data_IF_297342835351
#
_entry.id   IF_297342835351
#
_cell.length_a   1.000
_cell.length_b   1.000
_cell.length_c   1.000
_cell.angle_alpha   90.00
_cell.angle_beta   90.00
_cell.angle_gamma   90.00
#
_symmetry.space_group_name_H-M   'P 1'
#
loop_
_entity.id
_entity.type
_entity.pdbx_description
1 polymer ?
#
# COMPACT_ATOMS: atom_id res chain seq x y z
N UNK A 1 20.10 10.41 37.75
CA UNK A 1 21.57 10.11 39.01
C UNK A 1 21.17 11.39 39.61
N UNK A 2 20.68 12.61 39.35
CA UNK A 2 20.71 13.86 40.20
C UNK A 2 19.58 13.82 41.13
N UNK A 3 18.58 13.06 40.71
CA UNK A 3 17.35 12.98 41.67
C UNK A 3 17.51 12.32 43.25
N UNK A 4 18.53 11.34 42.93
CA UNK A 4 18.70 10.29 43.99
C UNK A 4 19.47 10.94 45.31
N UNK A 5 20.78 12.00 44.41
CA UNK A 5 21.16 12.55 45.55
C UNK A 5 20.86 13.54 46.52
N UNK A 6 19.53 14.29 45.86
CA UNK A 6 18.76 14.86 46.53
C UNK A 6 17.81 14.30 47.85
N UNK A 7 17.11 13.53 47.77
CA UNK A 7 16.68 12.76 48.10
C UNK A 7 17.37 12.08 49.46
N UNK A 8 18.40 11.67 49.41
CA UNK A 8 19.33 11.09 50.84
C UNK A 8 19.92 12.18 51.52
N UNK A 9 19.80 13.47 50.55
CA UNK A 9 20.38 14.94 51.83
C UNK A 9 18.95 15.37 52.36
N UNK A 10 17.26 14.93 52.42
CA UNK A 10 16.54 15.38 53.06
C UNK A 10 16.78 14.12 54.27
N UNK A 11 17.09 13.14 54.02
CA UNK A 11 16.83 12.14 55.26
C UNK A 11 18.01 12.61 55.94
N UNK A 12 18.87 13.55 56.46
CA UNK A 12 19.54 13.83 57.48
C UNK A 12 19.21 15.30 58.61
N UNK A 13 17.91 15.54 57.99
CA UNK A 13 17.09 16.22 58.96
C UNK A 13 16.39 15.23 60.27
N UNK A 14 16.39 15.03 61.30
CA UNK A 14 15.93 14.55 62.41
C UNK A 14 14.51 14.38 62.35
N UNK A 15 13.80 13.54 62.22
CA UNK A 15 12.32 13.16 62.70
C UNK A 15 11.16 11.87 62.05
N UNK A 16 12.17 11.12 61.31
CA UNK A 16 11.53 10.20 60.40
C UNK A 16 11.74 8.97 61.03
N UNK A 17 10.93 8.26 61.94
CA UNK A 17 10.89 7.14 62.45
C UNK A 17 11.46 5.61 61.50
N UNK A 18 12.71 5.23 61.53
CA UNK A 18 13.33 3.89 60.58
C UNK A 18 12.46 3.38 60.01
N UNK A 19 10.94 2.67 60.26
CA UNK A 19 10.19 1.99 60.13
C UNK A 19 9.57 2.57 58.65
N UNK A 20 9.39 3.97 58.39
CA UNK A 20 8.84 5.07 57.42
C UNK A 20 10.04 4.87 56.58
N UNK A 21 11.44 5.32 56.68
CA UNK A 21 12.68 5.35 56.15
C UNK A 21 12.47 3.76 55.08
N UNK A 22 12.75 2.57 55.57
CA UNK A 22 12.92 1.53 55.31
C UNK A 22 11.26 1.40 54.19
N UNK A 23 10.48 2.01 54.53
CA UNK A 23 9.25 1.55 53.57
C UNK A 23 9.50 2.53 52.45
N UNK A 24 9.67 3.93 52.59
CA UNK A 24 10.44 4.44 51.46
C UNK A 24 11.07 4.27 50.54
N UNK A 25 12.41 3.61 51.40
CA UNK A 25 13.63 3.11 50.52
C UNK A 25 13.20 1.66 49.90
N UNK A 26 12.07 0.82 50.16
CA UNK A 26 11.75 -0.37 49.54
C UNK A 26 10.54 -0.07 48.43
N UNK A 27 9.76 1.52 48.37
CA UNK A 27 8.81 1.83 47.42
C UNK A 27 9.77 2.38 46.21
N UNK A 28 10.86 3.20 46.49
CA UNK A 28 11.50 4.05 45.75
C UNK A 28 12.67 2.56 45.21
N UNK A 29 12.73 1.55 45.52
CA UNK A 29 13.56 0.41 44.89
C UNK A 29 12.65 -0.40 43.84
N UNK A 30 11.40 -0.22 44.11
CA UNK A 30 10.10 -1.08 43.86
C UNK A 30 9.76 0.07 42.22
N UNK A 31 10.37 1.22 42.27
CA UNK A 31 10.12 1.84 40.91
C UNK A 31 11.19 1.80 40.12
N UNK A 32 12.40 1.75 40.54
CA UNK A 32 13.69 1.36 39.48
C UNK A 32 13.39 -0.04 38.90
N UNK A 33 12.93 -0.96 39.15
CA UNK A 33 12.54 -1.97 38.31
C UNK A 33 11.47 -2.25 37.28
N UNK A 34 10.17 -0.94 38.02
CA UNK A 34 9.20 -1.15 37.03
C UNK A 34 9.04 -0.19 36.47
N UNK A 35 9.91 0.85 36.42
CA UNK A 35 9.60 2.01 35.34
C UNK A 35 10.50 1.83 33.92
N UNK A 36 10.97 0.12 33.80
CA UNK A 36 11.01 0.09 32.25
C UNK A 36 10.15 -0.97 31.96
N UNK A 37 8.60 -1.06 31.87
CA UNK A 37 7.67 -1.17 31.49
C UNK A 37 6.28 -0.96 31.87
N UNK A 38 6.08 0.19 32.04
CA UNK A 38 4.82 0.73 32.56
C UNK A 38 3.76 1.32 31.45
N UNK A 39 2.80 -0.17 31.81
CA UNK A 39 1.44 0.73 30.62
C UNK A 39 1.05 1.27 31.82
N UNK A 40 -0.33 2.28 31.56
CA UNK A 40 -1.18 3.10 30.90
C UNK A 40 -1.95 2.48 32.14
N UNK A 41 -2.44 1.44 32.81
CA UNK A 41 -3.26 0.97 33.55
C UNK A 41 -2.38 0.61 34.78
N UNK A 42 -1.53 0.57 34.93
CA UNK A 42 -0.56 0.03 36.39
C UNK A 42 -0.27 1.80 36.85
N UNK A 43 0.14 2.60 36.16
CA UNK A 43 0.00 3.99 35.90
C UNK A 43 -1.36 4.54 36.84
N UNK A 44 -2.20 4.86 36.53
CA UNK A 44 -3.66 4.42 36.72
C UNK A 44 -4.18 4.25 38.37
N UNK A 45 -3.79 2.64 38.14
CA UNK A 45 -3.94 2.28 39.54
C UNK A 45 -3.08 2.64 40.64
N UNK A 46 -1.95 2.84 40.45
CA UNK A 46 -0.69 3.44 41.63
C UNK A 46 -1.22 5.08 41.94
N UNK A 47 -1.99 5.50 41.07
CA UNK A 47 -2.12 7.54 41.06
C UNK A 47 -3.48 7.49 41.94
N UNK A 48 -4.41 6.27 42.03
CA UNK A 48 -5.50 6.48 42.78
C UNK A 48 -5.36 5.91 43.69
N UNK A 49 -4.24 4.38 44.49
CA UNK A 49 -3.66 4.44 45.56
C UNK A 49 -3.26 5.12 46.67
N UNK A 50 -1.91 6.10 45.48
CA UNK A 50 -1.49 7.20 46.09
C UNK A 50 -2.29 8.59 46.68
N UNK A 51 -3.16 8.54 45.57
CA UNK A 51 -4.06 10.29 45.71
C UNK A 51 -4.77 9.38 46.99
N UNK A 52 -5.29 8.20 47.68
CA UNK A 52 -6.36 7.61 48.16
C UNK A 52 -5.39 7.98 49.71
N UNK A 53 -4.34 7.60 49.87
CA UNK A 53 -3.37 7.54 50.65
C UNK A 53 -2.81 9.18 51.20
N UNK A 54 -2.79 10.29 50.13
CA UNK A 54 -2.19 11.38 50.39
C UNK A 54 -3.50 12.17 51.09
N UNK A 55 -4.83 12.04 50.53
CA UNK A 55 -5.68 12.72 50.90
C UNK A 55 -6.59 13.04 52.31
N UNK A 56 -6.49 12.16 53.35
CA UNK A 56 -6.37 12.54 53.93
C UNK A 56 -5.66 11.69 55.70
N UNK A 57 -4.70 11.63 55.09
CA UNK A 57 -3.41 11.39 56.23
C UNK A 57 -3.84 10.39 57.49
N UNK A 58 -4.26 9.30 57.04
CA UNK A 58 -4.38 8.30 57.97
C UNK A 58 -5.11 7.04 57.65
N UNK A 59 -4.44 5.36 57.72
CA UNK A 59 -5.03 4.31 58.02
C UNK A 59 -6.02 4.23 58.56
N UNK A 60 -7.09 3.77 57.78
CA UNK A 60 -8.34 3.00 58.21
C UNK A 60 -8.40 1.64 58.37
N UNK A 61 -8.99 1.07 59.13
CA UNK A 61 -8.64 -0.46 59.15
C UNK A 61 -10.23 -0.40 58.88
N UNK A 62 -10.99 -1.79 58.08
CA UNK A 62 -11.97 -2.43 57.55
C UNK A 62 -11.98 -3.52 58.33
N UNK A 63 -12.99 -3.96 59.35
CA UNK A 63 -13.59 -5.27 60.04
C UNK A 63 -14.69 -5.94 59.53
N UNK A 64 -14.67 -6.61 58.90
CA UNK A 64 -16.08 -7.29 58.08
C UNK A 64 -16.80 -8.30 59.32
N UNK A 65 -16.29 -8.25 60.60
CA UNK A 65 -16.55 -9.57 61.85
C UNK A 65 -17.68 -9.13 62.51
N UNK A 66 -19.13 -10.00 62.76
CA UNK A 66 -20.11 -9.28 62.95
C UNK A 66 -19.94 -9.34 64.72
N UNK A 67 -18.95 -9.71 65.78
CA UNK A 67 -19.18 -9.26 66.92
C UNK A 67 -18.77 -8.06 67.65
N UNK A 68 -19.68 -7.25 68.06
CA UNK A 68 -20.18 -6.13 68.10
C UNK A 68 -19.31 -6.03 70.03
N UNK A 69 -18.96 -6.43 70.51
CA UNK A 69 -18.59 -6.71 72.00
C UNK A 69 -16.86 -5.99 72.50
N UNK A 70 -16.02 -5.47 71.76
CA UNK A 70 -14.96 -5.16 72.41
C UNK A 70 -14.54 -3.94 71.78
N UNK A 71 -15.11 -2.65 71.77
CA UNK A 71 -14.38 -1.67 72.39
C UNK A 71 -14.88 -0.43 72.79
N UNK A 72 -14.21 0.14 74.08
CA UNK A 72 -15.04 1.25 74.13
C UNK A 72 -14.41 2.13 73.58
N UNK A 73 -13.40 1.87 72.93
CA UNK A 73 -12.54 3.74 72.39
C UNK A 73 -12.80 3.86 70.78
N UNK A 74 -14.26 3.24 70.11
CA UNK A 74 -14.56 3.58 68.98
C UNK A 74 -15.95 4.00 68.95
N UNK A 75 -16.31 4.98 68.14
CA UNK A 75 -17.60 5.26 67.86
C UNK A 75 -18.20 4.73 67.05
N UNK A 76 -19.40 4.25 66.49
CA UNK A 76 -20.11 4.26 65.26
C UNK A 76 -20.20 5.81 64.22
N UNK A 77 -20.11 5.51 63.35
CA UNK A 77 -20.49 6.92 62.31
C UNK A 77 -22.06 6.41 61.27
N UNK A 78 -21.80 6.18 60.57
CA UNK A 78 -23.09 5.38 59.61
C UNK A 78 -22.82 3.69 59.24
N UNK A 79 -23.82 3.36 58.34
CA UNK A 79 -23.69 2.45 57.65
C UNK A 79 -23.44 2.94 56.19
N UNK A 80 -23.22 2.10 55.38
CA UNK A 80 -22.62 2.15 53.76
C UNK A 80 -23.59 1.15 53.34
N UNK A 81 -24.40 0.63 52.62
CA UNK A 81 -25.02 -0.37 52.20
C UNK A 81 -24.78 -0.16 50.31
N UNK A 82 -24.60 -1.12 49.77
CA UNK A 82 -24.30 -1.32 48.10
C UNK A 82 -25.00 -2.94 47.98
N UNK A 83 -26.22 -2.98 47.82
CA UNK A 83 -26.90 -4.06 47.73
C UNK A 83 -27.06 -5.18 49.13
N UNK A 84 -26.69 -6.54 48.80
CA UNK A 84 -26.79 -7.43 49.93
C UNK A 84 -25.79 -6.91 50.93
N UNK A 85 -24.83 -6.50 50.77
CA UNK A 85 -23.44 -5.89 51.81
C UNK A 85 -23.74 -4.58 52.38
N UNK A 86 -23.94 -5.20 53.66
CA UNK A 86 -23.70 -3.46 54.37
C UNK A 86 -22.31 -4.09 55.38
N UNK A 87 -21.73 -2.59 55.22
CA UNK A 87 -20.45 -2.50 56.08
C UNK A 87 -20.88 -1.27 57.12
N UNK A 88 -20.39 -1.41 58.49
CA UNK A 88 -20.66 -0.61 59.52
C UNK A 88 -19.27 0.19 59.37
N UNK A 89 -19.45 1.39 59.27
CA UNK A 89 -18.08 2.00 59.24
C UNK A 89 -17.81 2.61 60.86
N UNK A 90 -16.90 2.76 61.61
CA UNK A 90 -16.53 3.21 63.08
C UNK A 90 -15.52 4.21 62.89
N UNK A 91 -15.05 4.83 63.76
CA UNK A 91 -14.05 5.90 64.49
C UNK A 91 -13.54 5.64 65.56
N UNK A 92 -11.99 5.69 65.80
CA UNK A 92 -11.86 5.85 67.01
C UNK A 92 -11.31 6.88 68.24
N UNK A 93 -12.92 7.09 69.03
CA UNK A 93 -12.91 8.29 69.95
C UNK A 93 -11.50 9.29 69.87
N UNK A 94 -10.37 8.24 69.80
CA UNK A 94 -8.93 10.00 70.20
C UNK A 94 -8.86 10.48 68.86
N UNK A 95 -9.68 10.06 67.64
CA UNK A 95 -9.59 11.11 66.27
C UNK A 95 -11.05 12.34 66.53
N UNK A 96 -11.55 12.57 67.51
CA UNK A 96 -12.74 13.79 67.79
C UNK A 96 -12.27 14.24 68.90
N UNK A 97 -10.93 14.11 69.40
CA UNK A 97 -10.41 15.39 70.45
C UNK A 97 -9.38 15.42 70.10
N UNK A 98 -8.65 15.73 68.72
CA UNK A 98 -7.59 16.21 68.51
C UNK A 98 -7.50 16.92 67.33
N UNK A 99 -7.59 18.87 67.17
CA UNK A 99 -7.16 19.27 66.56
C UNK A 99 -6.77 19.34 65.15
N UNK A 100 -7.32 20.06 64.54
CA UNK A 100 -6.91 20.73 62.97
C UNK A 100 -5.34 20.16 62.76
N UNK A 101 -5.25 19.10 62.22
CA UNK A 101 -3.83 18.99 61.76
C UNK A 101 -3.89 20.29 60.51
N UNK A 102 -3.28 21.49 60.61
CA UNK A 102 -2.68 22.31 59.28
C UNK A 102 -1.82 21.02 58.62
N UNK A 103 -2.02 21.08 57.23
CA UNK A 103 -1.59 20.68 56.31
C UNK A 103 0.15 21.59 56.37
N UNK A 104 1.19 20.77 56.46
CA UNK A 104 2.17 21.71 56.74
C UNK A 104 2.66 22.12 55.41
N UNK A 105 2.49 23.58 55.30
CA UNK A 105 2.37 24.41 53.64
C UNK A 105 4.20 23.74 53.22
N UNK A 106 5.24 23.23 53.57
CA UNK A 106 5.92 22.69 52.68
C UNK A 106 5.51 21.01 52.35
N UNK A 107 4.82 19.90 52.77
CA UNK A 107 4.01 18.94 52.20
C UNK A 107 3.57 18.62 50.83
N UNK A 108 2.63 20.72 50.86
CA UNK A 108 1.29 21.36 50.16
C UNK A 108 2.29 21.39 48.93
N UNK A 109 3.79 22.05 49.29
CA UNK A 109 4.54 22.87 48.01
C UNK A 109 5.22 21.46 47.49
N UNK A 110 5.70 20.62 47.98
CA UNK A 110 6.42 19.32 47.69
C UNK A 110 5.51 18.21 46.62
N UNK A 111 3.86 18.57 47.09
CA UNK A 111 3.02 17.81 46.09
C UNK A 111 2.82 18.51 45.12
N UNK A 112 2.80 20.16 44.96
CA UNK A 112 2.40 21.04 44.00
C UNK A 112 3.65 20.95 42.84
N UNK A 113 4.86 21.11 43.17
CA UNK A 113 5.69 21.16 42.24
C UNK A 113 6.36 19.48 41.75
N UNK A 114 6.33 18.23 42.07
CA UNK A 114 5.91 17.23 41.89
C UNK A 114 4.74 17.33 40.98
N UNK A 115 3.54 17.78 40.81
CA UNK A 115 2.76 17.59 40.22
C UNK A 115 2.87 18.42 38.74
N UNK A 116 3.85 19.93 38.97
CA UNK A 116 3.91 20.62 38.18
C UNK A 116 5.21 19.64 37.02
N UNK A 117 5.72 19.03 37.51
CA UNK A 117 6.92 18.43 36.86
C UNK A 117 6.26 17.41 36.01
N UNK A 118 5.08 16.58 36.45
CA UNK A 118 4.76 15.19 36.04
C UNK A 118 4.10 16.28 34.50
N UNK A 119 3.12 17.03 34.94
CA UNK A 119 2.29 18.11 33.67
C UNK A 119 3.32 18.43 32.60
N UNK A 120 4.46 18.93 33.10
CA UNK A 120 5.81 19.83 32.05
C UNK A 120 6.03 18.40 31.63
N UNK A 121 6.39 16.75 31.85
CA UNK A 121 6.88 16.19 31.39
C UNK A 121 5.93 15.37 30.18
N UNK A 122 4.48 15.08 30.77
CA UNK A 122 3.71 15.02 29.66
C UNK A 122 2.95 15.96 28.48
N UNK A 123 3.27 17.26 28.92
CA UNK A 123 3.70 18.47 27.64
C UNK A 123 4.78 18.14 26.43
N UNK A 124 5.58 17.98 27.21
CA UNK A 124 7.03 17.73 26.34
C UNK A 124 6.76 15.84 25.63
N UNK A 125 6.42 15.22 26.38
CA UNK A 125 5.98 14.30 25.73
C UNK A 125 5.31 14.42 24.44
N UNK A 126 4.08 14.71 24.60
CA UNK A 126 3.11 14.87 23.54
C UNK A 126 3.75 15.81 22.25
N UNK A 127 4.39 17.23 22.83
CA UNK A 127 4.96 17.57 21.72
C UNK A 127 6.14 16.77 20.69
N UNK A 128 6.71 16.35 21.68
CA UNK A 128 7.49 15.42 20.65
C UNK A 128 6.88 14.43 19.90
N UNK A 129 6.38 13.52 20.63
CA UNK A 129 5.12 12.63 19.33
C UNK A 129 4.42 13.63 18.34
N UNK A 130 4.16 14.66 18.49
CA UNK A 130 3.43 15.47 17.35
C UNK A 130 4.35 15.91 16.86
N UNK A 131 5.61 15.95 16.77
CA UNK A 131 6.37 16.73 16.01
C UNK A 131 7.43 15.28 15.31
N UNK A 132 7.43 14.43 15.92
CA UNK A 132 8.09 13.18 14.93
C UNK A 132 6.67 12.93 14.09
N UNK A 133 5.67 12.40 14.33
CA UNK A 133 4.57 12.33 13.68
C UNK A 133 4.49 13.10 12.48
N UNK A 134 4.36 14.57 12.51
CA UNK A 134 4.12 15.37 11.49
C UNK A 134 5.61 15.49 10.34
N UNK A 135 7.05 15.14 11.32
CA UNK A 135 8.26 15.22 9.91
C UNK A 135 7.90 14.21 9.28
N UNK A 136 7.59 12.72 10.63
CA UNK A 136 7.42 11.37 9.68
C UNK A 136 6.19 11.71 8.01
N UNK A 137 5.05 12.17 8.37
CA UNK A 137 3.85 12.51 7.04
C UNK A 137 4.74 13.18 6.25
N UNK A 138 5.63 14.15 6.38
CA UNK A 138 6.16 15.42 5.61
C UNK A 138 7.18 14.51 4.62
N UNK A 139 8.02 13.66 5.48
CA UNK A 139 9.19 12.81 5.04
C UNK A 139 8.20 12.03 4.05
N UNK A 140 6.90 11.26 3.94
CA UNK A 140 6.04 10.27 3.06
C UNK A 140 5.59 10.92 2.11
N UNK A 141 5.04 12.40 2.22
CA UNK A 141 4.63 13.32 1.31
C UNK A 141 5.98 13.48 0.05
N UNK A 142 7.14 14.08 0.56
CA UNK A 142 8.07 14.48 0.27
C UNK A 142 8.87 13.31 -0.86
N UNK A 143 8.64 11.98 0.12
CA UNK A 143 9.30 10.95 -0.63
C UNK A 143 8.62 10.33 -1.80
N UNK A 144 7.01 10.63 -1.63
CA UNK A 144 6.01 10.39 -2.25
C UNK A 144 6.18 10.69 -4.22
N UNK A 145 6.58 12.81 -3.49
CA UNK A 145 6.53 13.72 -4.53
C UNK A 145 7.56 13.40 -5.48
N UNK A 146 8.37 13.06 -4.85
CA UNK A 146 9.93 12.92 -5.50
C UNK A 146 9.91 11.64 -6.28
N UNK A 147 9.38 10.74 -5.71
CA UNK A 147 9.05 9.61 -6.48
C UNK A 147 8.31 9.60 -7.85
N UNK A 148 7.28 10.21 -7.53
CA UNK A 148 6.30 10.52 -9.07
C UNK A 148 7.47 11.36 -9.78
N UNK A 149 7.69 12.80 -9.18
CA UNK A 149 8.86 13.42 -10.23
C UNK A 149 9.52 12.35 -11.14
N UNK A 150 10.41 11.88 -10.53
CA UNK A 150 11.12 10.74 -11.08
C UNK A 150 10.78 9.54 -12.42
N UNK A 151 9.60 9.01 -11.93
CA UNK A 151 8.79 8.43 -12.52
C UNK A 151 8.43 9.31 -14.20
N UNK A 152 7.92 10.58 -13.92
CA UNK A 152 7.57 11.37 -14.76
C UNK A 152 9.14 12.26 -15.61
N UNK A 153 10.15 12.05 -14.90
CA UNK A 153 11.41 12.28 -16.06
C UNK A 153 11.82 10.96 -16.64
N UNK A 154 11.75 10.15 -16.20
CA UNK A 154 11.90 8.66 -16.79
C UNK A 154 10.99 8.01 -17.86
N UNK A 155 9.74 8.50 -17.54
CA UNK A 155 8.79 8.93 -18.59
C UNK A 155 8.83 9.50 -19.62
N UNK A 156 9.44 10.68 -19.32
CA UNK A 156 9.77 11.47 -20.39
C UNK A 156 11.06 11.37 -21.27
N UNK A 157 12.00 10.79 -20.48
CA UNK A 157 13.53 10.62 -21.16
C UNK A 157 13.07 9.84 -21.95
N UNK A 158 12.16 8.53 -21.72
CA UNK A 158 11.82 7.25 -22.40
C UNK A 158 10.83 7.68 -23.77
N UNK A 159 10.10 8.51 -23.43
CA UNK A 159 9.64 8.91 -24.89
C UNK A 159 11.07 9.93 -25.99
N UNK A 160 11.92 10.59 -25.35
CA UNK A 160 12.55 11.38 -25.92
C UNK A 160 13.37 10.56 -26.42
N UNK A 161 13.65 9.45 -26.08
CA UNK A 161 14.38 8.59 -27.01
C UNK A 161 13.37 7.50 -28.11
N UNK A 162 12.10 7.59 -27.95
CA UNK A 162 11.10 6.96 -28.56
C UNK A 162 10.70 7.89 -30.08
N UNK A 163 10.38 8.98 -29.91
CA UNK A 163 10.75 10.04 -31.02
C UNK A 163 11.18 9.90 -32.13
N UNK A 164 12.35 9.97 -31.61
CA UNK A 164 13.48 9.70 -33.18
C UNK A 164 12.94 8.35 -34.03
N UNK A 165 12.93 8.01 -33.21
CA UNK A 165 12.62 5.78 -33.57
C UNK A 165 11.11 5.95 -34.19
N UNK A 166 10.42 6.59 -33.53
CA UNK A 166 8.53 6.57 -34.48
C UNK A 166 8.92 7.37 -35.24
N UNK A 167 9.34 8.94 -35.37
CA UNK A 167 9.64 10.00 -36.97
C UNK A 167 10.06 9.06 -37.70
N UNK A 168 10.88 8.41 -37.93
CA UNK A 168 11.47 7.53 -38.39
C UNK A 168 10.64 5.74 -38.92
N UNK A 169 9.87 5.52 -38.25
CA UNK A 169 8.97 4.37 -38.74
C UNK A 169 7.45 5.19 -39.35
N UNK A 170 7.20 6.68 -39.16
CA UNK A 170 6.46 6.99 -39.60
C UNK A 170 6.52 7.69 -40.45
N UNK A 171 7.57 8.12 -40.94
CA UNK A 171 8.19 8.61 -42.34
C UNK A 171 8.27 7.45 -43.81
N UNK A 172 8.01 6.04 -43.41
CA UNK A 172 7.86 4.78 -43.67
C UNK A 172 6.54 4.95 -44.77
N UNK A 173 5.52 4.59 -43.49
CA UNK A 173 4.70 4.28 -44.02
C UNK A 173 3.65 5.77 -45.19
N UNK A 174 3.82 6.84 -44.32
CA UNK A 174 3.95 8.13 -45.11
C UNK A 174 4.47 8.43 -46.78
N UNK A 175 5.09 7.62 -46.69
CA UNK A 175 6.53 8.10 -47.65
C UNK A 175 5.94 6.95 -48.75
N UNK A 176 5.16 5.75 -48.27
CA UNK A 176 5.07 4.53 -49.07
C UNK A 176 3.76 5.48 -49.81
N UNK A 177 2.78 5.55 -48.77
CA UNK A 177 1.05 6.08 -49.36
C UNK A 177 1.56 7.37 -50.46
N UNK A 178 2.58 8.33 -49.78
CA UNK A 178 2.47 9.42 -51.06
C UNK A 178 3.22 9.23 -52.24
N UNK A 179 4.31 7.95 -52.22
CA UNK A 179 4.56 7.48 -53.73
C UNK A 179 3.41 6.81 -54.28
N UNK A 180 2.51 6.23 -53.77
CA UNK A 180 1.36 5.53 -53.86
C UNK A 180 0.45 6.43 -54.70
N UNK A 181 0.03 7.61 -54.35
CA UNK A 181 -0.58 8.79 -54.66
C UNK A 181 0.02 9.49 -55.90
N UNK A 182 0.83 9.87 -56.05
CA UNK A 182 1.57 10.15 -57.06
C UNK A 182 1.52 9.37 -58.25
N UNK A 183 1.44 7.81 -58.14
CA UNK A 183 1.88 6.96 -59.20
C UNK A 183 0.26 6.60 -59.61
N UNK A 184 -1.13 6.76 -58.48
CA UNK A 184 -2.04 6.59 -59.13
C UNK A 184 -2.58 6.71 -60.37
N UNK A 185 -2.45 8.53 -60.55
CA UNK A 185 -2.67 8.88 -61.78
C UNK A 185 -2.80 8.68 -63.41
N UNK A 186 -1.13 7.85 -62.89
CA UNK A 186 -0.65 7.30 -64.39
C UNK A 186 -1.12 5.61 -64.48
N UNK A 187 -1.79 5.46 -63.48
CA UNK A 187 -2.24 4.00 -63.58
C UNK A 187 -3.20 3.63 -62.96
N UNK A 188 -4.62 4.57 -62.95
CA UNK A 188 -5.55 4.62 -62.39
C UNK A 188 -6.99 3.54 -62.68
N UNK A 189 -6.78 3.23 -64.60
CA UNK A 189 -6.95 2.75 -65.22
C UNK A 189 -6.90 0.82 -64.99
N UNK A 190 -5.51 1.02 -64.34
CA UNK A 190 -5.15 -0.63 -64.65
C UNK A 190 -5.99 -0.95 -63.08
N UNK A 191 -6.96 -1.80 -63.15
CA UNK A 191 -7.50 -2.32 -62.11
C UNK A 191 -7.23 -3.04 -60.94
N UNK A 192 -6.23 -3.79 -61.02
CA UNK A 192 -4.81 -4.69 -60.68
C UNK A 192 -4.19 -3.67 -59.69
N UNK A 193 -3.51 -2.63 -60.40
CA UNK A 193 -2.75 -1.79 -60.10
C UNK A 193 -3.73 -0.80 -58.47
N UNK A 194 -4.40 -0.74 -59.39
CA UNK A 194 -5.67 0.24 -58.09
C UNK A 194 -6.04 -0.62 -57.01
N UNK A 195 -6.64 -1.71 -57.07
CA UNK A 195 -7.02 -2.66 -56.25
C UNK A 195 -5.77 -2.86 -55.05
N UNK A 196 -4.80 -3.30 -55.52
CA UNK A 196 -3.52 -3.38 -54.58
C UNK A 196 -2.45 -1.91 -53.67
N UNK A 197 -3.00 -1.04 -54.61
CA UNK A 197 -2.75 0.29 -54.14
C UNK A 197 -3.72 0.91 -52.89
N UNK A 198 -5.32 0.67 -53.14
CA UNK A 198 -5.95 0.23 -51.80
C UNK A 198 -5.32 -0.71 -50.76
N UNK A 199 -5.91 -1.53 -51.14
CA UNK A 199 -5.00 -2.55 -49.92
C UNK A 199 -3.41 -2.12 -49.02
N UNK A 200 -3.01 -1.71 -50.26
CA UNK A 200 -1.52 -1.15 -49.34
C UNK A 200 -1.76 0.15 -48.42
N UNK A 201 -2.41 0.84 -49.22
CA UNK A 201 -2.77 2.12 -48.68
C UNK A 201 -3.17 1.90 -47.14
N UNK A 202 -4.60 1.42 -47.64
CA UNK A 202 -4.57 0.72 -46.06
C UNK A 202 -3.99 0.05 -44.62
N UNK A 203 -3.39 -0.52 -45.37
CA UNK A 203 -2.57 -1.11 -44.22
C UNK A 203 -1.32 0.00 -43.78
N UNK A 204 -0.54 0.87 -44.43
CA UNK A 204 -0.08 1.74 -44.11
C UNK A 204 -0.58 3.05 -43.56
N UNK A 205 -1.74 3.17 -43.41
CA UNK A 205 -2.51 4.35 -42.59
C UNK A 205 -3.12 3.54 -41.67
N UNK A 206 -3.15 1.94 -41.53
CA UNK A 206 -3.61 1.30 -40.26
C UNK A 206 -2.05 1.27 -39.25
N UNK A 207 -0.90 1.16 -39.82
CA UNK A 207 0.04 1.18 -39.43
C UNK A 207 0.51 2.42 -38.57
N UNK A 208 0.26 3.49 -39.09
CA UNK A 208 0.83 5.16 -39.09
C UNK A 208 -0.58 5.23 -37.70
N UNK A 209 -1.75 4.81 -37.69
CA UNK A 209 -2.27 5.22 -36.33
C UNK A 209 -1.82 4.12 -35.60
N UNK A 210 -1.58 2.83 -35.30
CA UNK A 210 -0.83 2.62 -34.51
C UNK A 210 0.76 2.99 -34.15
N UNK A 211 1.34 3.28 -34.66
CA UNK A 211 2.69 4.19 -34.29
C UNK A 211 2.15 5.14 -33.02
N UNK A 212 1.01 5.87 -33.35
CA UNK A 212 0.20 6.79 -32.91
C UNK A 212 -0.59 6.82 -31.50
N UNK A 213 -0.81 5.66 -32.29
CA UNK A 213 -1.73 5.43 -30.46
C UNK A 213 -0.69 4.46 -29.37
N UNK A 214 0.19 4.29 -29.72
CA UNK A 214 1.35 3.71 -29.23
C UNK A 214 2.32 4.77 -28.24
N UNK A 215 2.38 5.59 -29.31
CA UNK A 215 2.69 6.59 -28.47
C UNK A 215 2.29 7.75 -27.64
N UNK A 216 0.97 7.88 -27.83
CA UNK A 216 -0.11 8.48 -27.10
C UNK A 216 0.00 6.98 -25.50
N UNK A 217 -0.04 6.01 -25.65
CA UNK A 217 -0.16 4.91 -24.14
C UNK A 217 1.48 5.33 -24.03
N UNK A 218 2.68 5.58 -24.41
CA UNK A 218 4.08 5.54 -23.75
C UNK A 218 4.33 6.98 -23.16
N UNK A 219 3.34 8.30 -23.07
CA UNK A 219 3.39 9.29 -22.49
C UNK A 219 2.55 9.53 -21.22
N UNK A 220 1.25 8.86 -21.66
CA UNK A 220 0.57 9.07 -20.14
C UNK A 220 0.46 7.84 -18.98
N UNK A 221 0.35 8.63 -18.36
CA UNK A 221 0.13 7.35 -16.72
C UNK A 221 -1.58 6.58 -17.23
N UNK A 222 -1.61 5.31 -17.17
CA UNK A 222 -2.47 4.58 -17.53
C UNK A 222 -3.17 4.77 -16.13
N UNK A 223 -3.11 5.50 -15.12
CA UNK A 223 -3.75 4.95 -13.88
C UNK A 223 -4.93 5.72 -13.93
N UNK A 224 -6.09 5.82 -15.04
CA UNK A 224 -7.04 6.66 -14.71
C UNK A 224 -7.51 6.19 -16.07
N UNK A 225 -8.06 4.40 -16.00
CA UNK A 225 -8.93 3.88 -16.83
C UNK A 225 -10.63 3.97 -16.88
N UNK A 226 -11.21 3.78 -17.62
CA UNK A 226 -12.05 3.80 -17.79
C UNK A 226 -12.80 1.90 -17.58
N UNK A 227 -12.17 1.24 -16.19
CA UNK A 227 -12.55 -0.14 -16.55
C UNK A 227 -14.02 -0.73 -16.85
N UNK A 228 -14.47 -1.61 -17.34
CA UNK A 228 -15.30 -2.33 -17.79
C UNK A 228 -15.16 -3.54 -17.90
N UNK A 229 -16.44 -4.81 -17.85
CA UNK A 229 -16.07 -6.20 -18.32
C UNK A 229 -16.68 -5.86 -19.77
N UNK A 230 -15.51 -6.08 -20.31
CA UNK A 230 -14.72 -6.86 -21.95
C UNK A 230 -14.88 -8.02 -22.28
N UNK A 231 -15.66 -8.57 -22.91
CA UNK A 231 -15.98 -9.60 -23.87
C UNK A 231 -14.49 -9.71 -24.52
N UNK A 232 -13.71 -10.97 -24.15
CA UNK A 232 -12.75 -11.44 -25.14
C UNK A 232 -12.76 -11.78 -26.53
N UNK A 233 -14.27 -12.41 -26.91
CA UNK A 233 -14.43 -13.23 -27.65
C UNK A 233 -14.80 -12.07 -28.73
N UNK A 234 -15.52 -11.39 -28.55
CA UNK A 234 -15.89 -10.13 -29.20
C UNK A 234 -15.13 -9.04 -29.75
N UNK A 235 -14.40 -9.27 -28.48
CA UNK A 235 -12.60 -8.56 -28.49
C UNK A 235 -12.20 -8.53 -29.82
N UNK A 236 -11.87 -10.33 -29.82
CA UNK A 236 -11.02 -10.82 -30.93
C UNK A 236 -11.51 -10.88 -31.88
N UNK A 237 -12.66 -11.14 -32.25
CA UNK A 237 -13.65 -11.93 -33.75
C UNK A 237 -13.48 -9.94 -34.02
N UNK A 238 -13.65 -8.64 -33.23
CA UNK A 238 -13.37 -7.81 -33.98
C UNK A 238 -12.19 -7.25 -34.99
N UNK A 239 -11.06 -8.09 -34.47
CA UNK A 239 -9.62 -8.00 -34.61
C UNK A 239 -9.50 -8.95 -35.87
N UNK A 240 -9.89 -9.98 -35.81
CA UNK A 240 -9.38 -11.11 -37.07
C UNK A 240 -10.58 -10.66 -38.14
N UNK A 241 -11.67 -10.17 -38.31
CA UNK A 241 -12.02 -9.61 -39.47
C UNK A 241 -11.34 -8.94 -41.09
N UNK A 242 -9.69 -8.15 -40.03
CA UNK A 242 -9.12 -8.11 -41.16
C UNK A 242 -7.36 -8.64 -41.12
N UNK A 243 -7.35 -9.66 -40.45
CA UNK A 243 -6.04 -10.24 -40.40
C UNK A 243 -5.56 -11.50 -40.72
N UNK A 244 -6.58 -12.44 -41.51
CA UNK A 244 -6.24 -13.21 -42.28
C UNK A 244 -5.66 -14.84 -41.07
N UNK A 245 -6.45 -14.55 -40.08
CA UNK A 245 -5.71 -15.25 -39.17
C UNK A 245 -6.52 -15.94 -38.13
N UNK A 246 -6.88 -17.09 -37.96
CA UNK A 246 -7.74 -18.33 -36.97
C UNK A 246 -7.41 -17.78 -35.50
N UNK A 247 -8.37 -17.16 -34.97
CA UNK A 247 -7.98 -17.08 -33.34
C UNK A 247 -9.22 -18.06 -32.97
N UNK A 248 -8.94 -19.09 -31.57
CA UNK A 248 -9.18 -19.92 -30.89
C UNK A 248 -9.40 -19.20 -29.35
N UNK A 249 -10.86 -18.63 -28.95
CA UNK A 249 -10.75 -18.03 -27.69
C UNK A 249 -12.28 -17.93 -27.00
N UNK A 250 -11.87 -18.35 -26.13
CA UNK A 250 -13.25 -19.13 -24.94
C UNK A 250 -13.98 -17.62 -24.78
N UNK A 251 -15.09 -17.94 -24.45
CA UNK A 251 -16.36 -16.42 -23.94
C UNK A 251 -16.06 -16.21 -22.62
N UNK A 252 -15.10 -15.50 -22.42
CA UNK A 252 -15.01 -14.92 -20.94
C UNK A 252 -14.79 -13.44 -21.16
N UNK A 253 -14.89 -12.56 -19.84
CA UNK A 253 -14.45 -11.22 -19.30
C UNK A 253 -13.27 -10.51 -18.82
N UNK A 254 -12.91 -10.08 -19.63
CA UNK A 254 -11.83 -9.03 -18.28
C UNK A 254 -12.34 -7.70 -18.22
N UNK A 255 -12.07 -7.75 -16.98
CA UNK A 255 -12.04 -6.27 -16.39
C UNK A 255 -10.93 -5.23 -16.42
N UNK A 256 -10.96 -4.58 -17.29
CA UNK A 256 -10.56 -3.42 -17.58
C UNK A 256 -10.96 -2.53 -18.40
N UNK A 257 -9.96 -1.29 -19.19
CA UNK A 257 -10.11 -0.66 -20.62
C UNK A 257 -9.93 -0.82 -21.56
N UNK A 258 -11.58 -0.61 -22.21
CA UNK A 258 -11.60 -1.50 -23.56
C UNK A 258 -10.68 -0.75 -24.95
N UNK A 259 -9.98 0.43 -24.60
CA UNK A 259 -8.85 0.77 -25.68
C UNK A 259 -7.54 -0.02 -25.28
N UNK A 260 -7.15 0.20 -23.82
CA UNK A 260 -6.02 -0.45 -23.64
C UNK A 260 -5.97 -1.68 -23.92
N UNK A 261 -7.09 -2.74 -23.69
CA UNK A 261 -7.12 -4.18 -24.03
C UNK A 261 -7.01 -4.36 -25.75
N UNK A 262 -7.86 -3.45 -26.14
CA UNK A 262 -8.08 -3.51 -27.58
C UNK A 262 -6.32 -3.58 -28.02
N UNK A 263 -5.77 -2.52 -27.61
CA UNK A 263 -4.53 -2.40 -28.34
C UNK A 263 -3.40 -3.37 -27.45
N UNK A 264 -3.61 -3.80 -26.41
CA UNK A 264 -2.81 -5.17 -26.16
C UNK A 264 -3.03 -6.14 -27.08
N UNK A 265 -4.42 -6.40 -27.42
CA UNK A 265 -4.51 -8.42 -28.23
C UNK A 265 -3.98 -7.73 -30.22
N UNK A 266 -4.02 -6.32 -30.12
CA UNK A 266 -3.89 -6.07 -31.30
C UNK A 266 -2.78 -6.10 -32.01
N UNK A 267 -1.91 -5.85 -30.89
CA UNK A 267 -0.23 -5.65 -30.69
C UNK A 267 0.29 -7.20 -30.77
N UNK A 268 -0.02 -8.02 -29.88
CA UNK A 268 0.30 -9.89 -29.88
C UNK A 268 -0.40 -10.38 -30.61
N UNK A 269 -1.61 -10.09 -31.40
CA UNK A 269 -2.07 -10.76 -32.85
C UNK A 269 -0.86 -10.29 -34.13
N UNK A 270 -0.83 -9.07 -34.18
CA UNK A 270 0.07 -8.44 -35.18
C UNK A 270 1.17 -9.21 -35.12
N UNK A 271 2.21 -8.85 -33.82
CA UNK A 271 2.95 -9.81 -33.58
C UNK A 271 3.31 -11.28 -34.24
N UNK A 272 2.13 -11.81 -34.44
CA UNK A 272 2.33 -13.14 -34.64
C UNK A 272 2.10 -13.47 -36.17
N UNK A 273 1.06 -12.56 -36.33
CA UNK A 273 1.03 -12.66 -37.91
C UNK A 273 2.54 -12.61 -38.70
N UNK A 274 2.99 -11.27 -38.08
CA UNK A 274 4.28 -11.05 -38.09
C UNK A 274 5.69 -12.39 -38.37
N UNK A 275 5.25 -12.79 -37.36
CA UNK A 275 5.87 -14.71 -37.34
C UNK A 275 5.86 -15.19 -37.76
N UNK A 276 5.14 -15.13 -38.71
CA UNK A 276 4.17 -16.21 -39.72
C UNK A 276 3.46 -17.16 -39.11
N UNK A 277 2.50 -16.85 -38.32
CA UNK A 277 1.38 -17.66 -37.66
C UNK A 277 0.04 -17.32 -38.68
N UNK A 278 -0.63 -18.26 -38.30
CA UNK A 278 -2.07 -18.66 -39.13
C UNK A 278 -2.91 -19.16 -37.98
N UNK A 279 -2.64 -19.60 -36.92
CA UNK A 279 -3.28 -19.40 -35.74
C UNK A 279 -2.84 -18.99 -34.21
N UNK A 280 -3.83 -18.95 -33.95
CA UNK A 280 -3.69 -18.43 -32.36
C UNK A 280 -4.43 -19.00 -31.62
N UNK A 281 -4.17 -19.84 -30.24
CA UNK A 281 -4.99 -19.96 -29.36
C UNK A 281 -4.68 -19.12 -28.10
N UNK A 282 -5.65 -18.52 -27.58
CA UNK A 282 -6.12 -18.36 -25.95
C UNK A 282 -6.54 -19.26 -24.77
N UNK A 283 -5.94 -19.73 -24.60
CA UNK A 283 -6.28 -19.98 -23.60
C UNK A 283 -6.34 -19.47 -21.72
N UNK A 284 -7.13 -19.74 -20.86
CA UNK A 284 -7.44 -19.32 -19.53
C UNK A 284 -7.27 -19.96 -18.81
N UNK A 285 -6.18 -20.07 -17.46
CA UNK A 285 -6.07 -21.41 -16.17
C UNK A 285 -6.00 -20.36 -15.23
N UNK A 286 -6.88 -20.68 -14.35
CA UNK A 286 -6.54 -20.20 -12.76
C UNK A 286 -5.26 -20.62 -12.86
N UNK A 287 -4.44 -20.05 -12.13
CA UNK A 287 -2.78 -20.20 -11.65
C UNK A 287 -2.54 -20.82 -10.17
N UNK A 288 -2.61 -22.13 -10.11
CA UNK A 288 -2.34 -22.83 -9.17
C UNK A 288 -0.90 -22.18 -8.02
N UNK A 289 -0.40 -21.70 -8.59
CA UNK A 289 1.09 -21.63 -7.59
C UNK A 289 0.66 -20.24 -7.26
N UNK A 290 -0.40 -19.25 -7.14
CA UNK A 290 -0.67 -18.63 -6.05
C UNK A 290 -2.23 -18.57 -5.29
N UNK A 291 -2.25 -20.06 -5.01
CA UNK A 291 -3.42 -20.14 -4.29
C UNK A 291 -5.11 -20.19 -5.29
N UNK A 292 -4.63 -19.86 -6.36
CA UNK A 292 -5.93 -19.38 -7.15
C UNK A 292 -6.32 -17.85 -7.85
N UNK A 293 -4.99 -16.93 -6.38
CA UNK A 293 -5.81 -15.67 -6.38
C UNK A 293 -4.69 -15.10 -8.08
N UNK A 294 -4.50 -15.85 -8.67
CA UNK A 294 -4.14 -14.59 -10.14
C UNK A 294 -5.21 -15.82 -11.37
N UNK A 295 -5.34 -15.10 -12.48
CA UNK A 295 -5.76 -15.85 -13.66
C UNK A 295 -4.70 -15.80 -14.40
N UNK A 296 -4.41 -16.90 -15.31
CA UNK A 296 -3.67 -16.74 -16.37
C UNK A 296 -4.01 -16.67 -17.94
N UNK A 297 -3.97 -16.03 -18.73
CA UNK A 297 -4.13 -15.57 -19.94
C UNK A 297 -3.18 -16.39 -20.51
N UNK A 298 -3.32 -17.17 -21.27
CA UNK A 298 -1.68 -17.57 -22.53
C UNK A 298 -2.60 -17.64 -23.81
N UNK A 299 -1.68 -16.40 -24.17
CA UNK A 299 -1.80 -16.49 -26.11
C UNK A 299 -0.71 -16.73 -26.50
N UNK A 300 -1.06 -18.37 -27.70
CA UNK A 300 0.15 -19.07 -28.32
C UNK A 300 -0.66 -18.78 -29.39
N UNK A 301 0.96 -18.44 -30.39
CA UNK A 301 0.77 -18.78 -31.85
C UNK A 301 1.69 -20.09 -32.27
N UNK A 302 1.37 -20.30 -33.46
CA UNK A 302 2.32 -21.18 -34.79
C UNK A 302 2.95 -21.20 -35.17
N UNK A 303 3.44 -19.49 -35.41
CA UNK A 303 4.47 -19.02 -36.01
C UNK A 303 6.15 -19.50 -35.85
N UNK A 304 7.20 -18.49 -36.41
CA UNK A 304 8.78 -19.29 -36.05
C UNK A 304 8.72 -18.92 -34.38
N UNK A 305 8.01 -18.41 -33.70
CA UNK A 305 8.09 -18.29 -32.34
C UNK A 305 9.15 -16.91 -31.83
N UNK A 306 9.94 -17.21 -30.88
CA UNK A 306 11.21 -16.67 -30.33
C UNK A 306 12.41 -17.17 -30.98
N UNK A 307 13.79 -16.48 -30.58
CA UNK A 307 15.03 -17.55 -31.02
C UNK A 307 15.68 -18.02 -29.92
N UNK A 308 16.00 -19.02 -29.96
CA UNK A 308 16.37 -19.98 -28.93
C UNK A 308 17.53 -19.49 -27.77
N UNK A 309 18.35 -18.69 -28.57
CA UNK A 309 19.51 -17.78 -27.90
C UNK A 309 19.53 -16.70 -27.13
N UNK A 310 17.82 -16.04 -27.06
CA UNK A 310 17.50 -15.02 -26.92
C UNK A 310 16.93 -14.74 -25.17
N UNK A 311 17.35 -14.10 -24.54
CA UNK A 311 16.61 -14.04 -22.86
C UNK A 311 15.23 -13.80 -23.24
N UNK A 312 14.53 -14.03 -22.95
CA UNK A 312 12.85 -13.71 -23.35
C UNK A 312 12.53 -12.42 -22.18
N UNK A 313 12.89 -12.42 -21.18
CA UNK A 313 12.83 -11.35 -20.30
C UNK A 313 13.05 -10.17 -20.68
N UNK A 314 14.21 -9.76 -21.69
CA UNK A 314 14.63 -8.61 -22.09
C UNK A 314 14.00 -8.75 -23.59
N UNK A 315 13.17 -9.01 -24.11
CA UNK A 315 12.17 -8.82 -25.26
C UNK A 315 10.91 -7.96 -25.27
N UNK A 316 10.88 -7.53 -23.76
CA UNK A 316 10.14 -6.75 -23.30
C UNK A 316 9.90 -5.64 -22.80
N UNK A 317 11.56 -5.18 -22.83
CA UNK A 317 12.04 -4.09 -23.18
C UNK A 317 12.03 -3.22 -23.82
N UNK A 318 12.01 -1.66 -24.18
CA UNK A 318 11.87 -1.08 -25.08
C UNK A 318 13.10 -1.27 -25.61
N UNK A 319 12.93 -0.63 -27.06
CA UNK A 319 13.72 -1.03 -28.52
C UNK A 319 14.62 -2.46 -29.00
N UNK A 320 14.02 -3.14 -27.93
CA UNK A 320 14.59 -4.48 -28.56
C UNK A 320 13.53 -5.54 -29.21
N UNK A 321 14.64 -6.34 -30.10
CA UNK A 321 13.68 -6.53 -31.44
C UNK A 321 14.71 -7.25 -32.02
N UNK A 322 14.41 -8.96 -32.57
CA UNK A 322 15.05 -9.39 -32.89
C UNK A 322 14.75 -9.35 -35.09
N UNK A 323 13.92 -8.45 -35.33
CA UNK A 323 13.58 -8.31 -36.69
C UNK A 323 14.18 -7.12 -36.99
N UNK A 324 14.80 -7.04 -38.57
CA UNK A 324 15.01 -5.91 -39.63
C UNK A 324 14.59 -4.97 -39.90
N UNK A 325 13.35 -5.14 -39.56
CA UNK A 325 11.77 -3.91 -39.50
C UNK A 325 11.25 -4.16 -37.90
N UNK A 326 11.07 -2.77 -37.75
CA UNK A 326 10.19 -2.60 -36.28
C UNK A 326 10.80 -1.74 -35.09
N UNK A 327 10.27 -1.09 -34.80
CA UNK A 327 10.99 -0.42 -33.20
C UNK A 327 11.06 -1.36 -31.96
N UNK A 328 11.08 -2.77 -31.76
CA UNK A 328 10.80 -3.17 -30.57
C UNK A 328 9.57 -2.83 -29.87
N UNK A 329 9.13 -1.74 -30.19
CA UNK A 329 8.15 -1.09 -29.10
C UNK A 329 6.61 -2.00 -28.67
N UNK A 330 6.40 -3.07 -29.54
CA UNK A 330 5.43 -4.08 -29.34
C UNK A 330 4.98 -4.92 -28.19
N UNK A 331 5.70 -5.11 -27.22
CA UNK A 331 5.95 -6.12 -26.24
C UNK A 331 6.16 -5.21 -25.25
N UNK A 332 6.45 -4.16 -25.34
CA UNK A 332 7.31 -3.07 -23.81
C UNK A 332 5.57 -2.25 -23.87
N UNK A 333 4.86 -2.20 -25.07
CA UNK A 333 3.70 -1.48 -25.24
C UNK A 333 2.82 -3.12 -24.17
N UNK A 334 2.64 -3.90 -24.53
CA UNK A 334 2.02 -4.89 -23.89
C UNK A 334 2.14 -5.29 -22.42
N UNK A 335 3.43 -5.12 -21.73
CA UNK A 335 3.80 -5.04 -20.69
C UNK A 335 3.31 -3.73 -19.86
N UNK A 336 3.70 -2.32 -20.61
CA UNK A 336 3.09 -1.45 -19.66
C UNK A 336 1.60 -1.25 -19.83
N UNK A 337 0.56 -1.45 -20.26
CA UNK A 337 -0.54 -2.15 -19.96
C UNK A 337 -0.91 -3.47 -19.31
N UNK A 338 -0.30 -4.30 -19.43
CA UNK A 338 -0.62 -5.17 -18.69
C UNK A 338 -0.26 -4.92 -17.12
N UNK A 339 0.90 -3.97 -16.98
CA UNK A 339 1.06 -3.54 -15.42
C UNK A 339 0.70 -2.47 -15.16
N UNK A 340 -0.21 -2.10 -16.00
CA UNK A 340 -0.92 -0.65 -15.79
C UNK A 340 -2.48 -1.49 -15.03
N UNK A 341 -2.80 -2.88 -15.64
CA UNK A 341 -3.86 -3.40 -15.28
C UNK A 341 -3.53 -4.29 -13.97
N UNK A 342 -2.29 -4.26 -13.49
CA UNK A 342 -2.23 -4.88 -11.72
C UNK A 342 -2.12 -6.14 -12.39
N UNK A 343 -0.99 -6.53 -13.26
CA UNK A 343 -1.06 -7.95 -13.92
C UNK A 343 0.60 -8.27 -14.30
N UNK A 344 0.87 -8.98 -14.97
CA UNK A 344 2.07 -9.72 -15.05
C UNK A 344 2.67 -9.70 -16.44
N UNK A 345 3.49 -9.99 -17.29
CA UNK A 345 3.44 -10.67 -18.53
C UNK A 345 4.75 -11.64 -18.52
N UNK A 346 4.50 -12.64 -19.20
CA UNK A 346 6.19 -13.64 -19.09
C UNK A 346 5.93 -14.36 -20.18
N UNK A 347 6.91 -14.46 -21.47
CA UNK A 347 7.27 -14.92 -22.68
C UNK A 347 8.09 -16.23 -22.11
N UNK A 348 7.36 -17.49 -23.24
CA UNK A 348 7.88 -18.30 -22.92
C UNK A 348 7.83 -18.97 -24.32
N UNK A 349 8.77 -20.08 -24.91
CA UNK A 349 8.63 -20.88 -25.95
C UNK A 349 7.91 -21.88 -26.39
N UNK A 350 7.48 -22.44 -27.39
CA UNK A 350 6.46 -23.40 -27.61
C UNK A 350 7.21 -24.36 -28.82
N UNK A 351 7.03 -25.55 -28.47
CA UNK A 351 7.55 -26.70 -29.61
C UNK A 351 7.72 -25.75 -31.42
N UNK A 352 6.39 -25.33 -31.22
CA UNK A 352 6.33 -24.57 -32.63
C UNK A 352 5.62 -23.27 -32.36
N UNK A 353 6.28 -22.24 -32.23
CA UNK A 353 5.18 -20.91 -32.10
C UNK A 353 5.93 -19.96 -30.96
N UNK A 354 5.27 -19.36 -30.62
CA UNK A 354 5.43 -18.39 -29.66
C UNK A 354 4.59 -18.12 -28.29
N UNK A 355 4.73 -17.59 -26.80
CA UNK A 355 3.90 -18.33 -26.11
C UNK A 355 3.77 -16.66 -25.21
N UNK A 356 3.10 -16.00 -25.10
CA UNK A 356 2.78 -15.07 -24.30
C UNK A 356 1.51 -15.15 -23.03
N UNK A 357 2.30 -15.61 -21.98
CA UNK A 357 1.37 -15.32 -20.51
C UNK A 357 1.35 -13.87 -19.70
N UNK A 358 -0.13 -13.75 -19.98
CA UNK A 358 -0.73 -12.18 -18.86
C UNK A 358 -1.50 -13.18 -17.81
N UNK A 359 -0.96 -12.60 -16.38
CA UNK A 359 -1.40 -13.06 -15.49
C UNK A 359 -2.04 -11.80 -14.70
N UNK A 360 -3.22 -11.96 -14.35
CA UNK A 360 -4.22 -10.71 -13.84
C UNK A 360 -4.42 -11.38 -12.29
N UNK A 361 -5.04 -10.33 -11.81
CA UNK A 361 -5.89 -10.73 -10.29
C UNK A 361 -6.73 -11.36 -10.34
N UNK A 362 -7.31 -12.12 -9.67
CA UNK A 362 -8.64 -13.15 -9.94
C UNK A 362 -9.73 -11.92 -10.46
N UNK A 363 -10.42 -10.99 -9.68
CA UNK A 363 -11.64 -10.57 -9.49
C UNK A 363 -11.10 -10.07 -11.51
N UNK A 364 -10.73 -9.96 -12.01
CA UNK A 364 -10.94 -9.23 -13.23
C UNK A 364 -10.94 -9.87 -13.93
N UNK A 365 -11.29 -10.98 -14.07
CA UNK A 365 -11.99 -12.42 -15.10
C UNK A 365 -13.47 -13.35 -14.59
N UNK A 366 -14.38 -12.72 -15.42
CA UNK A 366 -15.79 -13.32 -15.66
C UNK A 366 -16.28 -14.57 -16.78
N UNK A 367 -16.64 -15.25 -16.76
CA UNK A 367 -17.41 -16.42 -17.63
C UNK A 367 -18.37 -15.74 -17.96
N UNK A 368 -19.01 -15.88 -19.37
CA UNK A 368 -20.10 -15.40 -19.97
C UNK A 368 -20.41 -16.67 -20.21
N UNK A 369 -22.44 -16.99 -19.55
CA UNK A 369 -22.65 -17.93 -20.61
C UNK A 369 -23.27 -18.22 -21.36
#
# INVERSE_FOLDING_TARGET
>A
MFIVSNIAGILEEKRIKDATRKEIENVAASYRVSAQDASPDKITAFLKNYITLVRDNKLAAVDHSPDKKRFSDIKYLFTFSDGPLKTDIYIKRAYLRKEVYAIDLTDLINGLVVMLIILFSLVLHSERKRRTTAMKNRYEKETAELARALQRHEALALLGRMTATLAHEMKTPIATISNLIHTLPSRIQDKKFTERFIAIAKEELHRTQQLIDNLLVYGKDISDTHNEWVNMKELTQGLTKNAGIKISCPNMGIYGDVFYLRLLFENLIRNSIQANAYEIRIRIHANPAHDGSTTDIMFEDNGRGFPQDSDLAVLVNPFVTTRSSGAGLGLFLAQKITLAHEGAIELYHLPKGAGVKISFPPVRIRLYE
#
